data_IF_779648830042
#
_entry.id   IF_779648830042
#
_cell.length_a   1.000
_cell.length_b   1.000
_cell.length_c   1.000
_cell.angle_alpha   90.00
_cell.angle_beta   90.00
_cell.angle_gamma   90.00
#
_symmetry.space_group_name_H-M   'P 1'
#
loop_
_entity.id
_entity.type
_entity.pdbx_description
1 polymer ?
#
# COMPACT_ATOMS: atom_id res chain seq x y z
N UNK A 1 -10.46 -31.62 -2.74
CA UNK A 1 -10.07 -29.71 -2.28
C UNK A 1 -8.81 -29.71 -2.57
N UNK A 2 -8.45 -28.96 -3.57
CA UNK A 2 -7.01 -28.34 -3.75
C UNK A 2 -6.16 -27.50 -2.36
N UNK A 3 -4.70 -28.11 -1.87
CA UNK A 3 -4.57 -26.90 -1.16
C UNK A 3 -4.06 -25.38 -2.09
N UNK A 4 -3.66 -24.59 -0.65
CA UNK A 4 -3.26 -23.77 -1.13
C UNK A 4 -1.84 -23.19 -1.51
N UNK A 5 -1.33 -22.49 -2.33
CA UNK A 5 -0.25 -22.33 -3.08
C UNK A 5 0.52 -21.80 -2.29
N UNK A 6 1.84 -22.89 -2.13
CA UNK A 6 2.76 -22.52 -0.79
C UNK A 6 2.73 -24.10 -0.16
N UNK A 7 1.92 -24.97 -0.17
CA UNK A 7 1.60 -26.10 0.19
C UNK A 7 1.44 -27.35 -0.81
N UNK A 8 2.01 -28.58 -0.32
CA UNK A 8 2.13 -29.60 -1.23
C UNK A 8 1.33 -30.48 -0.68
N UNK A 9 0.51 -32.14 -1.01
CA UNK A 9 -0.01 -33.12 0.12
C UNK A 9 1.45 -33.86 -0.30
N UNK A 10 2.26 -34.16 1.18
CA UNK A 10 3.07 -35.11 0.79
C UNK A 10 2.47 -36.47 0.90
N UNK A 11 3.63 -37.41 0.46
CA UNK A 11 3.15 -38.47 -0.18
C UNK A 11 2.06 -39.52 1.13
N UNK A 12 2.67 -38.66 2.42
CA UNK A 12 1.89 -39.88 3.69
C UNK A 12 0.60 -39.10 3.71
N UNK A 13 0.00 -38.45 2.54
CA UNK A 13 -1.39 -37.60 3.33
C UNK A 13 -1.08 -36.20 3.90
N UNK A 14 0.04 -35.97 4.38
CA UNK A 14 0.05 -35.09 5.46
C UNK A 14 0.45 -33.56 4.71
N UNK A 15 -0.43 -32.04 4.87
CA UNK A 15 0.01 -30.91 4.65
C UNK A 15 1.18 -30.82 4.54
N UNK A 16 2.70 -30.31 3.75
CA UNK A 16 3.33 -29.84 3.88
C UNK A 16 3.85 -28.33 3.14
N UNK A 17 4.83 -27.36 3.60
CA UNK A 17 5.42 -26.43 2.95
C UNK A 17 6.47 -26.99 1.57
N UNK A 18 5.89 -26.08 0.60
CA UNK A 18 6.69 -26.08 -0.70
C UNK A 18 7.59 -24.40 -0.43
N UNK A 19 8.74 -24.59 -0.43
CA UNK A 19 9.54 -23.70 0.34
C UNK A 19 9.76 -22.54 -0.82
N UNK A 20 9.63 -23.45 -2.07
CA UNK A 20 9.86 -22.24 -2.67
C UNK A 20 9.04 -21.01 -3.26
N UNK A 21 7.44 -21.82 -3.50
CA UNK A 21 6.12 -21.09 -3.47
C UNK A 21 6.11 -20.63 -2.05
N UNK A 22 6.33 -21.06 -1.22
CA UNK A 22 6.08 -20.17 0.23
C UNK A 22 7.15 -18.90 0.49
N UNK A 23 8.08 -18.99 -0.40
CA UNK A 23 8.63 -18.27 -0.37
C UNK A 23 8.13 -16.90 -1.35
N UNK A 24 7.52 -17.36 -2.47
CA UNK A 24 6.70 -16.64 -3.25
C UNK A 24 6.29 -15.69 -2.44
N UNK A 25 4.57 -16.68 -1.53
CA UNK A 25 4.01 -16.01 -0.83
C UNK A 25 4.17 -15.01 -0.03
N UNK A 26 5.37 -15.43 0.81
CA UNK A 26 6.10 -13.74 1.46
C UNK A 26 6.35 -12.80 0.62
N UNK A 27 7.08 -12.89 -0.58
CA UNK A 27 7.27 -11.82 -1.39
C UNK A 27 6.50 -11.25 -1.99
N UNK A 28 4.95 -11.84 -2.33
CA UNK A 28 3.91 -10.86 -2.58
C UNK A 28 3.50 -10.16 -1.55
N UNK A 29 3.73 -10.58 -0.22
CA UNK A 29 3.17 -9.56 1.07
C UNK A 29 3.96 -8.51 1.07
N UNK A 30 5.33 -9.25 1.00
CA UNK A 30 6.06 -7.84 1.13
C UNK A 30 5.73 -6.73 0.29
N UNK A 31 5.77 -7.29 -1.03
CA UNK A 31 5.47 -6.30 -2.24
C UNK A 31 4.12 -5.30 -1.88
N UNK A 32 3.07 -6.38 -1.69
CA UNK A 32 2.11 -5.11 -1.26
C UNK A 32 2.27 -4.57 -0.13
N UNK A 33 2.66 -4.79 0.90
CA UNK A 33 2.88 -4.13 2.24
C UNK A 33 3.88 -2.80 2.22
N UNK A 34 4.99 -2.83 0.70
CA UNK A 34 5.47 -1.79 0.18
C UNK A 34 5.16 -0.80 -0.46
N UNK A 35 3.57 -0.94 -1.02
CA UNK A 35 3.22 -0.25 -1.58
C UNK A 35 2.41 -0.52 -2.91
N UNK A 36 3.13 -1.69 -3.80
CA UNK A 36 2.88 -1.81 -4.88
C UNK A 36 1.16 -2.29 -5.23
N UNK A 37 0.72 -2.15 -5.99
CA UNK A 37 -0.79 -2.17 -6.26
C UNK A 37 -1.01 -4.20 -6.77
N UNK A 38 -2.31 -4.63 -6.77
CA UNK A 38 -1.92 -5.68 -7.38
C UNK A 38 -1.70 -6.30 -8.84
N UNK A 39 -2.31 -5.08 -9.37
CA UNK A 39 -1.48 -5.14 -10.67
C UNK A 39 0.16 -5.35 -11.27
N UNK A 40 0.51 -4.53 -10.27
CA UNK A 40 1.75 -3.88 -10.21
C UNK A 40 2.94 -5.31 -9.59
N UNK A 41 2.26 -5.99 -8.63
CA UNK A 41 2.68 -7.27 -8.30
C UNK A 41 2.40 -8.10 -9.04
N UNK A 42 1.22 -8.58 -10.09
CA UNK A 42 1.60 -9.35 -11.27
C UNK A 42 2.32 -8.95 -12.76
N UNK A 43 2.59 -8.06 -12.80
CA UNK A 43 3.63 -7.45 -13.59
C UNK A 43 5.20 -7.79 -12.92
N UNK A 44 5.28 -7.57 -11.67
CA UNK A 44 6.65 -7.75 -11.30
C UNK A 44 6.72 -9.44 -11.42
N UNK A 45 5.73 -10.31 -11.26
CA UNK A 45 6.00 -11.63 -11.02
C UNK A 45 6.43 -12.01 -12.21
N UNK A 46 5.30 -11.56 -13.64
CA UNK A 46 5.58 -12.35 -14.75
C UNK A 46 6.72 -11.59 -15.40
N UNK A 47 7.27 -10.75 -15.04
CA UNK A 47 8.89 -9.98 -15.73
C UNK A 47 9.88 -10.83 -14.93
N UNK A 48 9.73 -11.21 -13.62
CA UNK A 48 10.50 -12.89 -13.18
C UNK A 48 10.08 -14.31 -13.87
N UNK A 49 9.34 -14.80 -14.10
CA UNK A 49 8.49 -15.59 -15.08
C UNK A 49 8.04 -16.80 -13.94
N UNK A 50 7.42 -16.13 -13.39
CA UNK A 50 7.04 -16.92 -11.87
C UNK A 50 5.61 -17.26 -12.33
N UNK A 51 5.07 -18.29 -12.65
CA UNK A 51 4.18 -19.12 -13.11
C UNK A 51 2.92 -18.96 -11.98
N UNK A 52 1.79 -19.00 -11.90
CA UNK A 52 0.54 -18.58 -11.33
C UNK A 52 0.23 -20.37 -10.60
N UNK A 53 -0.57 -20.24 -9.54
CA UNK A 53 -0.83 -21.37 -9.10
C UNK A 53 -1.30 -22.62 -10.27
N UNK A 54 -2.06 -22.28 -11.28
CA UNK A 54 -2.30 -22.89 -12.42
C UNK A 54 -1.71 -23.02 -13.58
N UNK A 55 -0.22 -22.44 -13.36
CA UNK A 55 1.21 -22.87 -14.47
C UNK A 55 0.32 -21.43 -15.64
N UNK A 56 -0.51 -20.93 -15.69
CA UNK A 56 -0.57 -19.56 -16.66
C UNK A 56 0.60 -18.33 -16.34
N UNK A 57 1.35 -17.78 -17.32
CA UNK A 57 2.73 -17.10 -17.24
C UNK A 57 2.06 -15.79 -16.43
N UNK A 58 1.03 -15.34 -16.32
CA UNK A 58 0.76 -13.77 -15.79
C UNK A 58 -0.21 -14.43 -14.31
N UNK A 59 -0.33 -13.97 -13.49
CA UNK A 59 -1.16 -13.82 -12.33
C UNK A 59 -2.04 -12.76 -12.35
N UNK A 60 -3.15 -12.79 -11.99
CA UNK A 60 -4.61 -11.96 -12.01
C UNK A 60 -4.66 -11.22 -10.89
N UNK A 61 -5.23 -10.39 -10.87
CA UNK A 61 -5.24 -9.45 -9.62
C UNK A 61 -6.32 -10.26 -8.47
N UNK A 62 -7.40 -11.20 -9.38
CA UNK A 62 -8.61 -11.81 -8.41
C UNK A 62 -7.44 -13.19 -7.25
N UNK A 63 -6.77 -13.39 -8.11
CA UNK A 63 -5.77 -14.55 -7.46
C UNK A 63 -4.85 -14.26 -6.64
N UNK A 64 -3.90 -12.89 -7.07
CA UNK A 64 -3.26 -12.19 -5.49
C UNK A 64 -4.45 -11.82 -4.50
N UNK A 65 -5.73 -11.38 -4.97
CA UNK A 65 -6.06 -10.94 -3.85
C UNK A 65 -6.82 -12.35 -2.94
N UNK A 66 -6.79 -13.08 -3.48
CA UNK A 66 -7.32 -14.06 -2.76
C UNK A 66 -6.47 -14.92 -2.20
N UNK A 67 -5.20 -14.93 -2.46
CA UNK A 67 -3.72 -15.76 -1.77
C UNK A 67 -3.50 -14.29 -0.73
N UNK A 68 -3.59 -13.44 -0.84
CA UNK A 68 -3.31 -12.29 0.33
C UNK A 68 -4.90 -12.54 1.63
N UNK A 69 -5.49 -12.59 0.97
CA UNK A 69 -6.75 -12.79 2.23
C UNK A 69 -6.82 -14.32 2.74
N UNK A 70 -5.82 -15.33 2.46
CA UNK A 70 -6.15 -16.84 2.97
C UNK A 70 -5.38 -16.92 4.23
N UNK A 71 -6.19 -16.84 5.45
CA UNK A 71 -6.07 -17.28 6.58
C UNK A 71 -5.27 -18.46 6.84
N UNK A 72 -5.09 -19.33 5.91
CA UNK A 72 -4.60 -20.55 5.92
C UNK A 72 -2.87 -19.95 5.68
N UNK A 73 -2.40 -19.17 5.64
CA UNK A 73 -1.13 -18.93 5.34
C UNK A 73 -0.59 -18.17 7.09
N UNK A 74 -1.18 -17.73 7.79
CA UNK A 74 -0.91 -17.51 9.57
C UNK A 74 -0.31 -18.50 10.19
N UNK A 75 0.73 -17.85 10.89
CA UNK A 75 1.46 -18.83 11.71
C UNK A 75 2.37 -19.94 10.80
N UNK A 76 3.15 -20.12 9.54
CA UNK A 76 3.32 -20.89 9.02
C UNK A 76 4.37 -20.51 7.63
N UNK A 77 3.57 -19.50 6.97
CA UNK A 77 3.83 -18.92 5.80
C UNK A 77 3.90 -17.58 5.45
N UNK A 78 3.43 -16.34 6.55
CA UNK A 78 3.36 -15.11 7.15
C UNK A 78 3.10 -15.24 8.60
N UNK A 79 3.96 -14.41 9.18
CA UNK A 79 3.22 -14.11 10.52
C UNK A 79 1.92 -13.75 10.80
N UNK A 80 1.67 -13.55 12.13
CA UNK A 80 0.36 -13.14 12.31
C UNK A 80 -0.15 -11.29 11.92
N UNK A 81 1.11 -10.61 12.58
CA UNK A 81 1.58 -9.23 12.29
C UNK A 81 1.65 -8.95 10.79
N UNK A 82 2.13 -9.35 10.09
CA UNK A 82 1.89 -9.10 8.36
C UNK A 82 0.90 -9.34 7.98
N UNK A 83 -0.06 -10.24 8.32
CA UNK A 83 -1.06 -10.92 7.59
C UNK A 83 -2.52 -9.68 8.40
N UNK A 84 -2.56 -9.14 9.56
CA UNK A 84 -3.50 -8.16 10.10
C UNK A 84 -3.15 -6.98 9.13
N UNK A 85 -1.34 -6.68 9.37
CA UNK A 85 -1.19 -5.02 8.53
C UNK A 85 -1.47 -4.97 7.27
N UNK A 86 -1.52 -6.01 6.19
CA UNK A 86 -1.72 -6.31 4.65
C UNK A 86 -3.26 -6.57 4.76
N UNK A 87 -4.28 -7.09 5.83
CA UNK A 87 -5.06 -6.83 5.98
C UNK A 87 -5.93 -5.40 5.65
N UNK A 88 -5.30 -4.41 6.89
CA UNK A 88 -5.44 -3.05 6.97
C UNK A 88 -5.39 -2.53 5.89
N UNK A 89 -3.96 -2.76 5.08
CA UNK A 89 -3.39 -2.09 3.75
C UNK A 89 -4.56 -2.13 2.92
N UNK A 90 -5.23 -3.21 2.93
CA UNK A 90 -6.28 -3.96 1.67
C UNK A 90 -7.40 -3.02 1.72
N UNK A 91 -8.02 -3.04 3.26
CA UNK A 91 -9.32 -2.58 3.70
C UNK A 91 -9.16 -0.92 3.23
N UNK A 92 -7.70 -0.19 3.58
CA UNK A 92 -7.57 1.27 3.56
C UNK A 92 -7.38 1.20 1.86
N UNK A 93 -6.71 0.86 0.81
CA UNK A 93 -6.96 0.79 -0.72
C UNK A 93 -8.41 0.51 -1.45
N UNK A 94 -9.13 0.14 -0.81
CA UNK A 94 -10.86 -0.61 -0.78
C UNK A 94 -11.33 0.88 -1.38
N UNK A 95 -11.89 0.81 -2.63
CA UNK A 95 -13.02 1.58 -3.21
C UNK A 95 -14.42 1.12 -2.76
N UNK A 96 -14.49 0.53 -1.41
CA UNK A 96 -15.55 0.62 -0.87
C UNK A 96 -15.84 1.01 0.09
N UNK A 97 -17.15 2.22 0.97
CA UNK A 97 -16.45 2.46 2.15
C UNK A 97 -17.57 1.79 3.11
N UNK A 98 -16.49 1.21 4.43
CA UNK A 98 -17.05 0.32 5.36
C UNK A 98 -18.29 0.69 5.62
N UNK A 99 -18.69 1.97 5.94
CA UNK A 99 -19.78 1.86 7.12
C UNK A 99 -20.94 1.89 6.15
N UNK A 100 -21.33 2.45 5.11
CA UNK A 100 -22.13 2.61 3.72
C UNK A 100 -22.38 1.91 2.65
N UNK A 101 -20.97 1.05 2.64
CA UNK A 101 -20.94 -0.19 1.47
C UNK A 101 -21.59 0.54 0.16
N UNK A 102 -20.82 1.78 0.06
CA UNK A 102 -20.93 2.58 -1.15
C UNK A 102 -19.46 2.46 -2.16
N UNK A 103 -19.70 2.97 -3.18
CA UNK A 103 -18.37 2.95 -3.82
C UNK A 103 -17.72 4.66 -3.40
N UNK A 104 -16.50 4.64 -2.87
CA UNK A 104 -15.71 6.13 -2.93
C UNK A 104 -15.91 6.74 -4.13
N UNK A 105 -16.16 7.97 -3.88
CA UNK A 105 -15.62 9.21 -4.70
C UNK A 105 -14.36 8.99 -5.39
N UNK A 106 -13.34 8.85 -4.52
CA UNK A 106 -12.00 8.23 -5.50
C UNK A 106 -11.32 7.16 -5.35
N UNK A 107 -10.97 6.92 -6.53
CA UNK A 107 -9.98 5.53 -6.09
C UNK A 107 -8.68 5.72 -5.45
N UNK A 108 -7.76 4.78 -4.81
CA UNK A 108 -6.39 4.78 -4.42
C UNK A 108 -5.68 4.64 -6.21
N UNK A 109 -4.86 5.19 -5.74
CA UNK A 109 -3.53 5.10 -6.96
C UNK A 109 -2.36 5.18 -6.73
N UNK A 110 -1.67 4.16 -6.86
CA UNK A 110 -0.27 3.71 -7.04
C UNK A 110 0.87 4.26 -7.70
N UNK A 111 0.51 5.22 -8.48
CA UNK A 111 1.46 5.66 -9.49
C UNK A 111 1.93 6.74 -8.59
N UNK A 112 1.47 7.55 -7.87
CA UNK A 112 2.44 8.32 -7.04
C UNK A 112 2.98 8.01 -5.60
N UNK A 113 4.05 8.04 -5.20
CA UNK A 113 4.89 8.06 -4.12
C UNK A 113 4.10 8.17 -2.86
N UNK A 114 3.89 10.10 -3.16
CA UNK A 114 2.38 10.13 -1.92
C UNK A 114 1.23 9.93 -1.86
N UNK A 115 0.85 9.01 -2.42
CA UNK A 115 -0.34 8.13 -2.45
C UNK A 115 0.33 7.17 -0.83
N UNK A 116 -0.48 7.47 0.07
CA UNK A 116 -0.41 6.38 1.56
C UNK A 116 0.98 7.14 2.86
N UNK A 117 1.19 8.50 2.06
CA UNK A 117 2.46 9.24 2.78
C UNK A 117 1.73 10.38 3.31
N UNK A 118 0.45 11.30 2.42
CA UNK A 118 -0.14 12.39 3.11
C UNK A 118 -1.25 11.72 4.21
N UNK A 119 -1.26 12.84 5.15
CA UNK A 119 -1.92 12.42 6.48
C UNK A 119 -2.44 13.61 6.67
N UNK A 120 -4.18 13.92 6.92
CA UNK A 120 -4.59 14.76 7.35
C UNK A 120 -4.05 15.12 9.42
N UNK A 121 -3.48 16.20 9.76
CA UNK A 121 -3.20 16.68 11.26
C UNK A 121 -4.47 16.47 11.97
N UNK A 122 -5.97 16.98 11.01
CA UNK A 122 -7.30 17.65 12.04
C UNK A 122 -7.97 16.17 12.04
N UNK A 123 -8.19 15.00 11.22
CA UNK A 123 -8.94 14.00 10.65
C UNK A 123 -8.05 13.14 10.92
N UNK A 124 -6.82 12.24 11.02
CA UNK A 124 -5.98 11.45 10.64
C UNK A 124 -6.36 10.50 9.50
N UNK A 125 -7.14 11.15 8.50
CA UNK A 125 -7.45 10.48 7.42
C UNK A 125 -6.53 10.99 5.95
N UNK A 126 -5.91 9.83 5.10
CA UNK A 126 -5.19 10.13 4.14
C UNK A 126 -5.72 10.93 3.34
N UNK A 127 -4.41 11.64 3.01
CA UNK A 127 -5.30 12.70 1.36
C UNK A 127 -5.10 11.79 0.03
N UNK A 128 -6.27 12.10 -0.86
CA UNK A 128 -6.10 11.55 -2.27
C UNK A 128 -5.67 12.66 -3.19
N UNK A 129 -4.81 12.06 -4.30
CA UNK A 129 -4.97 12.17 -5.60
C UNK A 129 -5.63 12.48 -6.16
N UNK A 130 -5.90 14.15 -6.96
CA UNK A 130 -6.97 14.04 -8.07
C UNK A 130 -6.86 15.13 -9.20
N UNK A 131 -7.44 14.73 -9.88
CA UNK A 131 -7.03 15.28 -11.39
C UNK A 131 -8.45 16.39 -11.31
N UNK A 132 -7.77 17.88 -11.75
CA UNK A 132 -8.78 18.36 -12.05
C UNK A 132 -9.39 18.39 -13.39
N UNK A 133 -10.31 19.05 -14.08
CA UNK A 133 -11.03 19.07 -15.27
C UNK A 133 -10.40 20.06 -15.87
N UNK A 134 -9.39 20.79 -15.43
CA UNK A 134 -8.36 22.11 -15.96
C UNK A 134 -7.16 21.34 -16.44
N UNK A 135 -7.12 19.40 -15.68
CA UNK A 135 -5.55 18.99 -16.00
C UNK A 135 -4.92 19.02 -14.82
N UNK A 136 -5.12 19.88 -13.82
CA UNK A 136 -4.50 20.25 -12.34
C UNK A 136 -4.51 19.32 -11.69
N UNK A 137 -4.00 18.43 -10.88
CA UNK A 137 -3.34 17.79 -9.79
C UNK A 137 -3.33 18.16 -8.35
N UNK A 138 -3.96 17.90 -7.35
CA UNK A 138 -4.62 18.42 -6.41
C UNK A 138 -4.71 16.95 -5.19
N UNK A 139 -4.30 17.54 -4.14
CA UNK A 139 -4.31 16.94 -2.86
C UNK A 139 -5.41 16.90 -1.63
N UNK A 140 -6.31 16.28 -1.66
CA UNK A 140 -7.39 16.57 -0.63
C UNK A 140 -7.85 15.67 0.24
N UNK A 141 -8.07 15.90 1.74
CA UNK A 141 -8.33 15.07 2.61
C UNK A 141 -9.67 14.02 2.23
N UNK A 142 -9.02 12.94 2.55
CA UNK A 142 -10.56 11.85 2.40
C UNK A 142 -12.06 11.80 2.71
N UNK A 143 -12.02 12.14 4.02
CA UNK A 143 -12.74 12.93 4.93
C UNK A 143 -13.84 13.89 4.01
N UNK A 144 -13.42 14.90 3.74
CA UNK A 144 -13.30 16.15 3.15
C UNK A 144 -14.05 15.80 1.80
N UNK A 145 -13.43 14.86 1.20
CA UNK A 145 -13.95 14.65 -0.11
C UNK A 145 -15.29 13.72 -0.26
N UNK A 146 -15.56 12.68 0.41
CA UNK A 146 -16.17 11.52 0.88
C UNK A 146 -17.58 12.41 1.76
N UNK A 147 -17.76 13.14 2.46
CA UNK A 147 -18.37 13.81 3.54
C UNK A 147 -18.52 14.70 3.77
N UNK A 148 -17.62 15.55 3.15
CA UNK A 148 -18.08 17.41 3.04
C UNK A 148 -17.49 17.76 4.98
N UNK A 149 -18.08 18.53 5.19
CA UNK A 149 -17.61 19.43 6.10
C UNK A 149 -17.53 18.44 7.55
N UNK A 150 -18.25 17.16 7.41
CA UNK A 150 -18.76 16.34 8.65
C UNK A 150 -17.89 15.90 9.63
N UNK A 151 -16.57 15.70 9.29
CA UNK A 151 -15.16 14.35 9.71
C UNK A 151 -14.55 15.65 9.91
N UNK A 152 -14.30 16.39 9.15
CA UNK A 152 -13.13 17.64 8.72
C UNK A 152 -13.56 18.89 8.37
N UNK A 153 -12.95 19.50 8.96
CA UNK A 153 -13.56 21.21 9.07
C UNK A 153 -12.19 22.16 8.19
N UNK A 154 -11.11 21.93 8.09
CA UNK A 154 -10.38 22.73 8.05
C UNK A 154 -9.27 22.26 7.14
N UNK A 155 -9.06 20.91 6.97
CA UNK A 155 -8.21 20.37 5.56
C UNK A 155 -8.07 21.19 4.56
N UNK A 156 -7.18 22.08 4.00
CA UNK A 156 -6.67 22.28 2.74
C UNK A 156 -6.48 21.65 1.70
N UNK A 157 -6.62 22.19 0.69
CA UNK A 157 -6.41 21.14 -0.90
C UNK A 157 -5.19 22.08 -1.13
N UNK A 158 -4.11 20.93 -1.56
CA UNK A 158 -2.13 21.18 -1.69
C UNK A 158 -2.48 21.01 -3.21
N UNK A 159 -1.83 21.61 -4.34
CA UNK A 159 -0.90 21.13 -4.99
C UNK A 159 0.13 20.15 -5.50
N UNK A 160 -0.28 19.18 -6.43
CA UNK A 160 0.90 17.99 -5.91
C UNK A 160 2.50 18.71 -5.93
N UNK A 161 2.59 19.93 -7.11
CA UNK A 161 3.70 20.45 -7.36
C UNK A 161 4.52 21.05 -5.81
N UNK A 162 3.56 22.03 -5.52
CA UNK A 162 3.92 22.73 -3.97
C UNK A 162 4.29 21.10 -2.98
N UNK A 163 3.77 20.29 -2.78
CA UNK A 163 3.80 19.22 -2.04
C UNK A 163 5.79 18.84 -2.46
N UNK A 164 5.92 18.64 -4.01
CA UNK A 164 7.24 18.12 -4.25
C UNK A 164 8.10 18.90 -3.88
N UNK A 165 8.00 20.26 -3.99
CA UNK A 165 8.76 21.60 -3.56
C UNK A 165 9.38 21.67 -2.18
N UNK A 166 8.32 21.70 -1.80
CA UNK A 166 8.38 21.36 -0.13
C UNK A 166 9.71 20.47 0.23
N UNK A 167 9.07 19.05 -0.65
CA UNK A 167 9.69 17.65 -0.22
C UNK A 167 10.90 17.76 -0.45
N UNK A 168 11.67 18.01 -1.61
CA UNK A 168 13.28 18.65 -2.63
C UNK A 168 13.72 19.62 -1.50
N UNK A 169 12.79 20.50 -0.93
CA UNK A 169 13.30 21.41 -0.01
C UNK A 169 14.15 20.87 1.78
N UNK A 170 13.15 19.70 1.95
CA UNK A 170 13.22 19.34 3.48
C UNK A 170 14.26 18.11 2.99
N UNK A 171 14.03 17.99 1.92
CA UNK A 171 15.07 16.74 2.00
C UNK A 171 16.65 16.71 1.31
N UNK A 172 17.05 18.07 1.10
CA UNK A 172 17.80 18.69 0.10
C UNK A 172 18.45 18.04 -1.15
N UNK A 173 17.17 17.14 -1.81
CA UNK A 173 16.86 17.05 -3.51
C UNK A 173 17.15 18.27 -4.29
N UNK A 174 17.41 18.28 -5.15
CA UNK A 174 17.47 19.21 -6.74
C UNK A 174 16.72 18.98 -7.21
N UNK A 175 15.89 17.44 -7.20
CA UNK A 175 14.69 17.32 -7.74
C UNK A 175 13.97 15.85 -7.17
N UNK A 176 13.09 16.16 -7.66
CA UNK A 176 11.96 14.69 -6.77
C UNK A 176 12.40 13.71 -7.31
N UNK A 177 12.38 13.00 -6.53
CA UNK A 177 13.03 11.61 -6.90
C UNK A 177 11.98 10.46 -5.61
N UNK A 178 11.41 9.54 -6.30
CA UNK A 178 10.32 9.15 -5.67
C UNK A 178 10.74 7.78 -5.34
N UNK A 179 11.82 7.23 -5.52
CA UNK A 179 12.39 6.25 -4.78
C UNK A 179 13.24 6.82 -3.22
N UNK A 180 13.61 7.72 -3.44
CA UNK A 180 14.55 8.48 -2.06
C UNK A 180 13.39 9.51 -0.79
N UNK A 181 12.09 9.58 -1.68
CA UNK A 181 11.18 9.99 -0.76
C UNK A 181 10.63 8.95 0.01
N UNK A 182 10.62 7.59 -0.50
CA UNK A 182 9.82 6.25 -0.30
C UNK A 182 10.58 5.67 1.03
N UNK A 183 11.70 5.57 1.18
CA UNK A 183 13.12 5.70 1.52
C UNK A 183 13.17 6.49 2.97
N UNK A 184 12.86 7.55 3.14
CA UNK A 184 13.73 8.31 3.72
C UNK A 184 12.46 9.03 4.78
N UNK A 185 10.73 9.19 3.79
CA UNK A 185 9.76 10.06 4.56
C UNK A 185 8.82 8.72 5.09
N UNK A 186 8.40 9.09 6.73
CA UNK A 186 7.32 7.54 7.01
C UNK A 186 6.34 8.40 7.03
N UNK A 187 6.06 9.25 7.38
CA UNK A 187 4.69 10.39 7.19
C UNK A 187 4.80 11.57 6.89
N UNK A 188 3.66 12.19 6.14
CA UNK A 188 3.70 13.54 5.73
C UNK A 188 2.44 14.24 6.45
N UNK A 189 2.51 14.69 7.75
CA UNK A 189 1.11 15.11 8.42
C UNK A 189 1.01 16.69 7.73
N UNK A 190 -0.08 16.92 6.79
CA UNK A 190 -0.80 18.21 6.33
C UNK A 190 -1.66 19.25 7.51
N UNK A 191 -1.25 19.77 7.58
CA UNK A 191 -1.62 20.67 9.15
C UNK A 191 -2.80 21.86 8.23
N UNK A 192 -3.58 22.27 8.95
CA UNK A 192 -5.16 23.60 8.58
C UNK A 192 -4.50 24.48 7.83
N UNK A 193 -3.31 24.97 8.25
CA UNK A 193 -2.74 26.12 7.60
C UNK A 193 -2.08 25.66 6.11
N UNK A 194 -2.25 24.70 5.61
CA UNK A 194 -1.10 24.13 4.51
C UNK A 194 -0.40 23.76 4.28
N UNK A 195 0.95 23.80 5.54
CA UNK A 195 2.34 23.45 6.54
C UNK A 195 2.32 22.20 6.16
N UNK A 196 3.29 21.49 5.92
CA UNK A 196 3.44 19.77 5.59
C UNK A 196 4.53 19.83 6.88
N UNK A 197 4.30 18.82 7.81
CA UNK A 197 5.37 18.48 8.80
C UNK A 197 5.75 16.71 8.48
N UNK A 198 6.73 16.92 7.60
CA UNK A 198 7.34 15.91 7.36
C UNK A 198 8.14 14.83 8.39
N UNK A 199 8.27 13.47 8.76
CA UNK A 199 8.29 13.01 9.74
C UNK A 199 9.28 11.80 8.95
N UNK A 200 10.59 11.41 9.19
CA UNK A 200 11.06 10.54 8.52
C UNK A 200 11.45 9.28 8.95
N UNK A 201 11.73 8.01 8.39
CA UNK A 201 11.95 7.15 9.10
C UNK A 201 13.54 7.15 9.42
N UNK A 202 12.80 6.37 10.96
CA UNK A 202 13.62 5.77 12.20
C UNK A 202 15.08 5.21 11.79
N UNK A 203 16.27 5.04 10.94
CA UNK A 203 17.24 3.91 10.88
C UNK A 203 17.24 3.10 11.86
N UNK A 204 17.06 3.02 13.04
CA UNK A 204 17.48 2.60 14.47
C UNK A 204 16.94 0.92 14.46
N UNK A 205 15.95 0.63 13.43
CA UNK A 205 15.15 -0.78 13.49
C UNK A 205 16.10 -1.60 12.76
N UNK A 206 17.20 -1.54 11.97
CA UNK A 206 18.13 -2.59 11.52
C UNK A 206 18.77 -3.24 12.14
N UNK A 207 19.89 -2.80 13.09
CA UNK A 207 20.72 -2.88 13.88
C UNK A 207 20.71 -3.86 15.10
N UNK A 208 19.48 -4.27 15.27
CA UNK A 208 18.47 -4.80 16.90
C UNK A 208 18.07 -5.77 16.34
N UNK A 209 18.12 -6.56 15.28
CA UNK A 209 17.87 -7.98 14.84
C UNK A 209 18.69 -9.27 15.00
N UNK A 210 19.08 -9.73 15.88
CA UNK A 210 20.36 -10.72 15.88
C UNK A 210 19.28 -11.60 14.79
N UNK A 211 20.81 -12.10 14.05
CA UNK A 211 21.01 -13.35 12.79
C UNK A 211 20.12 -14.51 13.38
#
# INVERSE_FOLDING_TARGET
>A
MSVPYGYYIAPNGHVAIDQEKANIVRMIYRQYLSGMSLGGIADFLFKRNIPSPKGRNRWTQPVLSNLLSNQKYIGYIVSFDDFFLMQGEKSRRSNIDEDTYQRKATRYNSQSVLSGLLVCAECGRNYRRITRSSGEIVWRCANRVEHGKKFCKHSPSLSEDKIKEVLCEKLGLSTFDGDEIKNKVDVILVQSDGSLQIELQCAEYFEMLPN
#
